data_IF_844568500966
#
_entry.id   IF_844568500966
#
_cell.length_a   1.000
_cell.length_b   1.000
_cell.length_c   1.000
_cell.angle_alpha   90.00
_cell.angle_beta   90.00
_cell.angle_gamma   90.00
#
_symmetry.space_group_name_H-M   'P 1'
#
loop_
_entity.id
_entity.type
_entity.pdbx_description
1 polymer ?
#
# COMPACT_ATOMS: atom_id res chain seq x y z
N UNK A 1 -12.01 16.99 -27.73
CA UNK A 1 -11.60 17.84 -27.56
C UNK A 1 -10.39 16.70 -26.70
N UNK A 2 -9.19 17.10 -26.95
CA UNK A 2 -8.13 16.85 -25.60
C UNK A 2 -7.95 18.10 -24.69
N UNK A 3 -8.28 17.54 -23.32
CA UNK A 3 -7.87 18.29 -21.76
C UNK A 3 -6.24 18.28 -21.85
N UNK A 4 -5.70 19.66 -21.80
CA UNK A 4 -4.02 19.83 -21.77
C UNK A 4 -4.04 19.13 -20.04
N UNK A 5 -2.78 18.25 -20.04
CA UNK A 5 -2.77 17.45 -18.75
C UNK A 5 -1.93 18.43 -17.88
N UNK A 6 -2.42 18.75 -16.87
CA UNK A 6 -1.66 20.19 -15.72
C UNK A 6 -1.02 19.18 -15.00
N UNK A 7 -0.48 20.04 -13.92
CA UNK A 7 0.15 19.62 -13.09
C UNK A 7 -0.45 19.59 -11.80
N UNK A 8 -1.70 20.33 -11.86
CA UNK A 8 -2.67 20.01 -11.06
C UNK A 8 -4.05 19.45 -11.66
N UNK A 9 -4.97 18.75 -11.31
CA UNK A 9 -5.78 18.84 -11.94
C UNK A 9 -6.09 17.30 -11.91
N UNK A 10 -7.80 17.11 -11.72
CA UNK A 10 -8.51 15.96 -12.08
C UNK A 10 -7.60 15.00 -13.28
N UNK A 11 -7.82 13.72 -12.43
CA UNK A 11 -8.31 12.88 -13.56
C UNK A 11 -9.05 12.26 -14.42
N UNK A 12 -8.66 12.26 -15.47
CA UNK A 12 -10.29 11.65 -16.55
C UNK A 12 -9.56 9.70 -16.92
N UNK A 13 -10.47 9.03 -15.88
CA UNK A 13 -10.28 7.29 -16.61
C UNK A 13 -11.32 7.43 -16.16
N UNK A 14 -11.83 5.94 -17.29
CA UNK A 14 -12.30 5.02 -17.62
C UNK A 14 -12.83 3.32 -16.85
N UNK A 15 -13.24 2.87 -16.78
CA UNK A 15 -13.49 1.66 -15.87
C UNK A 15 -12.62 0.32 -17.76
N UNK A 16 -11.60 0.03 -16.88
CA UNK A 16 -10.95 -1.00 -17.47
C UNK A 16 -10.27 -2.55 -16.92
N UNK A 17 -9.58 -3.07 -17.63
CA UNK A 17 -9.07 -4.31 -16.97
C UNK A 17 -8.12 -4.21 -17.17
N UNK A 18 -7.23 -4.28 -16.07
CA UNK A 18 -5.89 -4.40 -16.03
C UNK A 18 -5.25 -5.85 -15.43
N UNK A 19 -4.08 -6.15 -16.70
CA UNK A 19 -3.21 -7.18 -16.32
C UNK A 19 -1.52 -6.41 -16.64
N UNK A 20 -1.08 -6.47 -15.08
CA UNK A 20 0.30 -5.33 -15.61
C UNK A 20 1.21 -6.48 -14.53
N UNK A 21 2.36 -6.01 -15.25
CA UNK A 21 3.52 -6.64 -15.22
C UNK A 21 4.73 -5.72 -14.50
N UNK A 22 5.31 -5.90 -13.02
CA UNK A 22 6.17 -4.59 -12.51
C UNK A 22 7.72 -5.54 -12.67
N UNK A 23 8.18 -5.01 -13.14
CA UNK A 23 9.99 -5.23 -13.01
C UNK A 23 10.58 -4.39 -11.90
N UNK A 24 11.15 -4.93 -10.99
CA UNK A 24 11.62 -4.27 -9.64
C UNK A 24 13.12 -4.33 -9.45
N UNK A 25 14.47 -4.43 -8.60
CA UNK A 25 15.26 -5.30 -8.26
C UNK A 25 14.50 -5.88 -6.68
N UNK A 26 15.08 -7.21 -6.50
CA UNK A 26 14.20 -8.27 -5.95
C UNK A 26 14.34 -7.82 -4.74
N UNK A 27 14.60 -6.86 -3.69
CA UNK A 27 14.86 -6.31 -2.48
C UNK A 27 13.49 -5.43 -2.83
N UNK A 28 13.18 -4.71 -3.27
CA UNK A 28 12.07 -4.08 -3.31
C UNK A 28 10.63 -4.64 -2.84
N UNK A 29 9.80 -3.77 -2.05
CA UNK A 29 8.67 -4.17 -1.62
C UNK A 29 7.03 -2.88 -2.59
N UNK A 30 6.53 -3.81 -3.25
CA UNK A 30 5.78 -3.41 -3.52
C UNK A 30 4.39 -3.34 -3.75
N UNK A 31 3.56 -2.73 -3.25
CA UNK A 31 1.99 -2.40 -3.35
C UNK A 31 1.71 -1.78 -4.73
N UNK A 32 0.36 -2.27 -4.76
CA UNK A 32 -0.05 -1.98 -5.80
C UNK A 32 -2.37 -2.23 -5.79
N UNK A 33 -2.64 -1.45 -6.72
CA UNK A 33 -4.34 -1.88 -7.64
C UNK A 33 -3.84 -3.53 -8.37
N UNK A 34 -5.09 -4.07 -7.43
CA UNK A 34 -5.55 -5.44 -7.83
C UNK A 34 -4.66 -6.28 -7.48
N UNK A 35 -5.07 -7.59 -7.56
CA UNK A 35 -4.90 -9.19 -6.86
C UNK A 35 -3.30 -9.65 -7.38
N UNK A 36 -2.79 -9.45 -6.38
CA UNK A 36 -1.19 -10.40 -6.42
C UNK A 36 -1.21 -11.82 -7.36
N UNK A 37 -0.85 -11.85 -8.39
CA UNK A 37 -0.83 -13.41 -9.03
C UNK A 37 0.65 -14.37 -8.61
N UNK A 38 1.53 -13.83 -8.46
CA UNK A 38 3.09 -14.36 -8.33
C UNK A 38 3.41 -14.66 -7.30
N UNK A 39 3.10 -16.01 -6.86
CA UNK A 39 3.77 -17.10 -5.50
C UNK A 39 5.03 -16.43 -5.13
N UNK A 40 5.47 -16.39 -5.92
CA UNK A 40 7.03 -15.44 -4.86
C UNK A 40 7.01 -14.51 -4.42
N UNK A 41 6.17 -13.72 -5.18
CA UNK A 41 6.28 -12.30 -4.08
C UNK A 41 4.87 -12.78 -3.17
N UNK A 42 4.07 -13.78 -3.17
CA UNK A 42 3.28 -13.50 -1.96
C UNK A 42 4.13 -14.19 -0.60
N UNK A 43 4.82 -15.18 -0.79
CA UNK A 43 6.07 -15.55 0.33
C UNK A 43 6.89 -14.72 0.74
N UNK A 44 7.45 -13.81 -0.17
CA UNK A 44 8.24 -12.69 -0.07
C UNK A 44 7.78 -11.95 0.90
N UNK A 45 6.51 -11.24 0.51
CA UNK A 45 5.70 -10.45 1.08
C UNK A 45 5.39 -10.34 2.61
N UNK A 46 4.82 -12.46 3.33
CA UNK A 46 4.74 -12.40 4.20
C UNK A 46 6.24 -12.95 5.19
N UNK A 47 7.29 -13.18 4.65
CA UNK A 47 8.47 -13.10 5.20
C UNK A 47 8.78 -11.80 5.51
N UNK A 48 8.25 -10.72 4.51
CA UNK A 48 8.37 -8.83 5.05
C UNK A 48 7.56 -9.08 6.32
N UNK A 49 6.20 -8.96 6.33
CA UNK A 49 5.56 -9.09 7.85
C UNK A 49 5.96 -9.91 8.94
N UNK A 50 6.69 -10.92 9.08
CA UNK A 50 7.30 -11.48 10.24
C UNK A 50 8.79 -10.79 10.33
N UNK A 51 9.40 -10.49 9.67
CA UNK A 51 10.62 -9.36 9.91
C UNK A 51 9.98 -8.13 10.23
N UNK A 52 8.85 -7.05 9.81
CA UNK A 52 8.85 -6.07 9.98
C UNK A 52 8.14 -6.20 11.16
N UNK A 53 6.97 -7.06 11.50
CA UNK A 53 6.53 -6.89 13.57
C UNK A 53 7.61 -7.01 14.20
N UNK A 54 8.86 -7.40 14.21
CA UNK A 54 10.15 -7.41 15.11
C UNK A 54 10.69 -6.17 15.15
N UNK A 55 10.88 -5.82 14.12
CA UNK A 55 11.76 -4.10 13.90
C UNK A 55 11.01 -3.36 14.21
N UNK A 56 9.70 -3.41 14.11
CA UNK A 56 8.65 -2.32 14.03
C UNK A 56 8.87 -2.25 16.45
N UNK A 57 9.04 -3.29 17.11
CA UNK A 57 9.11 -3.05 17.77
C UNK A 57 10.77 -2.60 18.49
N UNK A 58 11.53 -2.90 18.04
CA UNK A 58 12.51 -2.18 17.89
C UNK A 58 12.76 -0.51 17.76
N UNK A 59 11.99 -0.04 16.79
CA UNK A 59 11.99 1.06 16.54
C UNK A 59 10.96 1.58 17.34
N UNK A 60 9.94 1.19 17.91
CA UNK A 60 8.83 2.06 18.95
C UNK A 60 9.42 2.16 19.91
N UNK A 61 10.77 1.14 20.32
CA UNK A 61 10.95 1.39 22.31
C UNK A 61 12.37 2.01 22.18
N UNK A 62 12.48 2.61 20.74
CA UNK A 62 14.22 3.73 20.67
C UNK A 62 13.26 4.90 20.12
N UNK A 63 13.69 6.22 21.04
CA UNK A 63 13.60 7.51 20.55
C UNK A 63 14.14 8.06 19.58
N UNK A 64 15.09 7.60 18.98
CA UNK A 64 15.81 8.33 17.60
C UNK A 64 16.06 7.13 16.63
N UNK A 65 14.55 7.52 15.68
CA UNK A 65 13.74 7.25 14.62
C UNK A 65 15.01 7.77 13.58
N UNK A 66 15.15 9.12 13.73
CA UNK A 66 15.96 10.04 12.51
C UNK A 66 17.09 9.33 12.12
N UNK A 67 17.68 8.60 12.55
CA UNK A 67 18.67 7.73 12.33
C UNK A 67 17.91 6.08 11.66
N UNK A 68 16.92 6.09 11.36
CA UNK A 68 16.71 5.06 10.59
C UNK A 68 16.36 5.00 9.39
N UNK A 69 17.45 6.49 8.47
CA UNK A 69 17.36 6.54 7.17
C UNK A 69 18.10 5.73 6.36
N UNK A 70 18.90 5.20 6.52
CA UNK A 70 19.74 4.60 5.66
C UNK A 70 19.16 3.50 4.31
N UNK A 71 19.24 4.36 3.33
CA UNK A 71 18.84 3.40 2.02
C UNK A 71 19.70 2.48 2.33
N UNK A 72 18.97 1.04 2.29
CA UNK A 72 19.48 -0.23 1.34
C UNK A 72 20.34 -0.41 0.10
N UNK A 73 21.48 -0.90 -0.46
CA UNK A 73 21.79 -0.84 -1.68
C UNK A 73 20.20 -1.43 -2.61
N UNK A 74 20.10 -1.05 -3.78
CA UNK A 74 19.43 -2.18 -4.41
C UNK A 74 19.70 -3.29 -4.65
N UNK A 75 19.25 -4.41 -4.68
CA UNK A 75 19.65 -5.89 -5.47
C UNK A 75 20.02 -6.07 -6.38
N UNK A 76 21.19 -6.65 -6.74
CA UNK A 76 21.46 -6.51 -8.34
C UNK A 76 20.88 -7.18 -9.39
N UNK A 77 20.05 -8.41 -8.32
CA UNK A 77 19.06 -9.18 -8.77
C UNK A 77 17.52 -8.62 -9.29
N UNK A 78 16.77 -9.45 -10.46
CA UNK A 78 15.68 -8.52 -10.50
C UNK A 78 14.16 -9.73 -10.43
N UNK A 79 13.41 -8.74 -9.82
CA UNK A 79 11.73 -9.26 -10.33
C UNK A 79 10.79 -9.25 -11.18
N UNK A 80 9.91 -9.68 -11.49
CA UNK A 80 8.74 -9.46 -11.82
C UNK A 80 7.48 -10.17 -11.82
N UNK A 81 6.47 -8.89 -10.96
CA UNK A 81 5.06 -9.17 -10.21
C UNK A 81 4.30 -8.75 -10.67
N UNK A 82 3.47 -10.19 -11.18
CA UNK A 82 1.73 -9.79 -12.13
C UNK A 82 1.02 -9.41 -11.23
N UNK A 83 -0.12 -8.13 -11.17
CA UNK A 83 -1.26 -8.00 -10.71
C UNK A 83 -2.24 -7.97 -11.49
N UNK A 84 -3.38 -8.09 -11.46
CA UNK A 84 -4.41 -8.12 -12.01
C UNK A 84 -5.74 -7.65 -11.65
N UNK A 85 -6.59 -6.72 -12.12
CA UNK A 85 -7.83 -6.26 -11.49
C UNK A 85 -8.80 -6.05 -13.06
N UNK A 86 -10.02 -6.15 -12.67
CA UNK A 86 -11.26 -5.97 -13.51
C UNK A 86 -12.09 -5.17 -13.23
N UNK A 87 -12.56 -3.91 -13.51
CA UNK A 87 -13.72 -2.88 -13.89
C UNK A 87 -13.23 -1.78 -12.88
N UNK A 88 -11.85 -1.55 -12.81
CA UNK A 88 -11.77 -0.18 -11.79
C UNK A 88 -11.36 0.70 -12.85
N UNK A 89 -11.23 1.89 -12.44
CA UNK A 89 -11.06 3.15 -13.19
C UNK A 89 -9.50 3.85 -13.18
N UNK A 90 -8.67 3.14 -12.54
CA UNK A 90 -7.01 3.78 -12.48
C UNK A 90 -6.43 2.40 -11.84
N UNK A 91 -4.95 2.02 -12.03
CA UNK A 91 -4.11 1.48 -12.30
C UNK A 91 -2.96 2.21 -11.03
N UNK A 92 -2.50 2.30 -9.68
CA UNK A 92 -1.78 2.50 -9.18
C UNK A 92 -1.07 1.55 -8.30
N UNK A 93 0.90 1.44 -8.25
CA UNK A 93 1.41 0.92 -7.78
C UNK A 93 2.35 2.09 -6.77
N UNK A 94 3.45 1.33 -6.11
CA UNK A 94 4.37 2.12 -5.40
C UNK A 94 5.32 1.12 -4.65
N UNK A 95 6.78 1.55 -4.70
CA UNK A 95 7.70 0.51 -4.41
C UNK A 95 8.71 0.91 -3.69
N UNK A 96 9.01 0.73 -2.38
CA UNK A 96 10.15 0.80 -2.04
C UNK A 96 11.14 -0.17 -1.01
N UNK A 97 12.28 -0.17 -1.16
CA UNK A 97 13.38 -1.01 -0.72
C UNK A 97 13.54 -1.25 0.82
N UNK A 98 13.23 0.22 1.90
CA UNK A 98 12.59 0.41 2.51
C UNK A 98 11.93 -0.22 3.41
N UNK A 99 10.16 -0.66 2.79
CA UNK A 99 8.84 -0.70 3.26
C UNK A 99 9.21 -1.52 4.68
N UNK A 100 8.54 -1.44 5.69
CA UNK A 100 8.02 -2.31 6.65
C UNK A 100 6.75 -2.36 5.86
N UNK A 101 6.15 -3.90 6.21
CA UNK A 101 4.72 -4.38 6.09
C UNK A 101 4.11 -4.66 6.95
N UNK A 102 3.16 -4.33 7.36
CA UNK A 102 2.11 -4.88 8.12
C UNK A 102 0.73 -5.35 7.50
N UNK A 103 0.11 -6.86 7.72
CA UNK A 103 -1.01 -7.09 7.19
C UNK A 103 -1.41 -7.71 8.52
N UNK A 104 -2.79 -7.34 7.93
CA UNK A 104 -4.46 -7.85 8.65
C UNK A 104 -5.84 -8.02 7.90
N UNK A 105 -6.59 -8.18 8.56
CA UNK A 105 -7.95 -8.64 7.91
C UNK A 105 -8.78 -7.92 8.57
N UNK A 106 -9.60 -7.59 7.89
CA UNK A 106 -11.18 -7.09 8.06
C UNK A 106 -12.62 -7.57 7.66
N UNK A 107 -13.32 -8.33 8.61
CA UNK A 107 -14.88 -9.22 8.01
C UNK A 107 -15.74 -8.07 7.33
N UNK A 108 -16.14 -7.71 6.50
CA UNK A 108 -17.42 -7.20 6.51
C UNK A 108 -18.39 -7.44 6.61
N UNK A 109 -19.14 -6.39 7.20
CA UNK A 109 -20.73 -6.41 8.02
C UNK A 109 -21.81 -6.83 7.58
N UNK A 110 -21.72 -6.64 5.74
CA UNK A 110 -23.24 -7.90 5.19
C UNK A 110 -22.54 -8.61 4.32
N UNK A 111 -21.85 -9.52 3.83
CA UNK A 111 -21.29 -10.47 2.95
C UNK A 111 -20.82 -11.24 4.04
N UNK A 112 -19.91 -10.77 5.11
CA UNK A 112 -19.42 -11.77 6.24
C UNK A 112 -17.94 -12.04 5.13
N UNK A 113 -17.61 -11.24 4.06
CA UNK A 113 -16.02 -11.85 3.33
C UNK A 113 -14.93 -11.24 4.12
N UNK A 114 -14.13 -11.97 3.79
CA UNK A 114 -12.68 -11.06 4.41
C UNK A 114 -11.82 -10.51 3.71
N UNK A 115 -11.38 -8.87 3.53
CA UNK A 115 -10.45 -8.18 3.35
C UNK A 115 -9.34 -8.24 3.76
N UNK A 116 -8.16 -8.42 2.66
CA UNK A 116 -7.05 -8.22 3.56
C UNK A 116 -6.74 -7.00 3.29
N UNK A 117 -6.34 -6.01 4.75
CA UNK A 117 -5.10 -5.18 5.11
C UNK A 117 -3.91 -5.24 4.79
N UNK A 118 -2.90 -4.25 4.03
CA UNK A 118 -1.87 -4.25 4.07
C UNK A 118 -1.31 -2.54 4.22
N UNK A 119 -0.69 -2.34 5.11
CA UNK A 119 0.03 -0.98 5.57
C UNK A 119 1.56 -1.25 5.11
N UNK A 120 2.14 -0.58 4.58
CA UNK A 120 3.98 -0.42 3.75
C UNK A 120 4.25 1.33 4.37
N UNK A 121 5.45 1.21 4.54
CA UNK A 121 6.00 2.47 5.54
C UNK A 121 7.13 2.35 5.88
N UNK A 122 7.90 3.71 5.75
CA UNK A 122 9.32 3.38 6.14
C UNK A 122 9.71 3.49 7.20
N UNK A 123 10.68 2.90 8.08
CA UNK A 123 10.81 2.81 9.35
C UNK A 123 11.40 4.01 9.92
N UNK A 124 11.45 5.55 8.93
CA UNK A 124 11.55 6.43 9.58
C UNK A 124 9.84 7.40 10.40
N UNK A 125 9.23 6.70 9.72
CA UNK A 125 7.46 7.05 9.79
C UNK A 125 6.89 5.91 10.62
N UNK A 126 7.96 4.84 11.61
CA UNK A 126 7.23 3.54 12.24
C UNK A 126 6.17 4.50 13.37
N UNK A 127 6.35 5.37 13.99
CA UNK A 127 5.80 5.46 15.30
C UNK A 127 4.13 6.07 14.18
N UNK A 128 4.24 6.76 13.39
CA UNK A 128 2.93 7.54 12.91
C UNK A 128 2.54 6.45 12.83
N UNK A 129 2.88 5.13 12.05
CA UNK A 129 2.11 3.84 10.92
C UNK A 129 1.95 3.10 11.99
N UNK A 130 2.83 2.91 13.33
CA UNK A 130 2.21 1.88 14.20
C UNK A 130 0.59 0.98 14.24
N UNK A 131 -0.27 1.94 14.27
CA UNK A 131 -1.83 1.86 14.33
C UNK A 131 -2.64 1.67 13.31
N UNK A 132 -1.84 1.62 11.98
CA UNK A 132 -2.30 1.74 10.98
C UNK A 132 -3.51 0.70 10.04
N UNK A 133 -3.29 -0.72 10.73
CA UNK A 133 -3.77 -1.87 10.76
C UNK A 133 -5.44 -1.44 11.15
N UNK A 134 -5.24 -0.54 12.38
CA UNK A 134 -6.51 -0.61 13.42
C UNK A 134 -7.35 0.47 12.19
N UNK A 135 -6.61 1.11 11.60
CA UNK A 135 -7.42 2.77 10.93
C UNK A 135 -7.71 1.87 9.61
N UNK A 136 -7.09 0.99 8.93
CA UNK A 136 -7.35 0.36 7.61
C UNK A 136 -8.61 -0.13 8.94
N UNK A 137 -8.12 -1.26 9.20
CA UNK A 137 -9.97 -1.93 9.53
C UNK A 137 -11.29 -0.97 9.72
N UNK A 138 -11.16 0.20 10.77
CA UNK A 138 -12.21 0.85 11.36
C UNK A 138 -12.72 1.56 9.88
N UNK A 139 -11.62 2.03 8.93
CA UNK A 139 -12.50 2.64 7.53
C UNK A 139 -12.95 1.49 7.33
N UNK A 140 -12.78 0.27 6.75
CA UNK A 140 -13.10 -0.41 5.91
C UNK A 140 -14.09 -1.10 6.18
N UNK A 141 -14.56 -1.21 7.51
CA UNK A 141 -15.77 -1.96 8.25
C UNK A 141 -16.32 -0.95 8.02
N UNK A 142 -16.40 0.29 8.69
CA UNK A 142 -17.34 1.44 8.69
C UNK A 142 -17.99 2.04 7.45
N UNK A 143 -17.58 2.38 6.54
CA UNK A 143 -17.20 2.69 5.39
C UNK A 143 -18.52 1.95 4.80
N UNK A 144 -18.14 0.27 5.02
CA UNK A 144 -18.76 -0.73 4.76
C UNK A 144 -20.53 -0.79 5.19
N UNK A 145 -20.32 -0.54 6.25
CA UNK A 145 -21.47 -0.77 7.40
C UNK A 145 -22.54 0.57 6.99
N UNK A 146 -21.97 1.34 6.16
CA UNK A 146 -23.05 2.79 6.29
C UNK A 146 -22.79 3.07 4.58
N UNK A 147 -21.98 2.33 3.83
CA UNK A 147 -22.39 2.60 2.47
C UNK A 147 -22.33 1.60 1.30
N UNK A 148 -22.46 0.16 2.51
CA UNK A 148 -22.12 -1.06 1.39
C UNK A 148 -20.95 -1.83 1.65
N UNK A 149 -21.03 -3.23 1.37
CA UNK A 149 -19.68 -3.58 1.39
C UNK A 149 -18.67 -3.22 0.55
N UNK A 150 -17.01 -3.26 0.91
CA UNK A 150 -16.12 -3.06 0.22
C UNK A 150 -15.94 -3.99 -0.60
N UNK A 151 -15.82 -3.48 -2.19
CA UNK A 151 -15.80 -4.37 -3.15
C UNK A 151 -15.09 -5.28 -3.81
N UNK A 152 -13.54 -4.88 -3.22
CA UNK A 152 -12.42 -5.06 -3.33
C UNK A 152 -11.93 -6.00 -2.59
N UNK A 153 -10.86 -7.10 -3.05
CA UNK A 153 -10.20 -8.20 -2.15
C UNK A 153 -9.48 -7.83 -1.19
N UNK A 154 -8.59 -6.49 -1.49
CA UNK A 154 -7.69 -6.00 -0.19
C UNK A 154 -7.97 -4.26 -0.15
N UNK A 155 -7.68 -4.18 0.84
CA UNK A 155 -7.21 -2.30 0.91
C UNK A 155 -5.58 -2.16 1.74
N UNK A 156 -4.81 -1.38 0.69
CA UNK A 156 -3.26 -0.94 1.06
C UNK A 156 -3.02 0.25 1.08
N UNK A 157 -2.57 1.01 2.21
CA UNK A 157 -2.39 2.14 2.80
C UNK A 157 -0.75 2.19 2.64
N UNK A 158 -0.43 3.12 1.77
CA UNK A 158 1.48 3.79 1.72
C UNK A 158 1.95 4.78 2.22
N UNK A 159 2.95 4.60 2.61
CA UNK A 159 3.49 5.74 3.24
C UNK A 159 4.69 6.26 2.19
N UNK A 160 3.93 7.66 1.47
CA UNK A 160 4.44 8.48 0.04
C UNK A 160 4.99 9.61 0.66
N UNK A 161 4.99 10.33 -0.87
CA UNK A 161 4.97 11.86 -0.49
C UNK A 161 4.56 12.16 -1.59
N UNK A 162 3.75 12.92 -1.67
CA UNK A 162 2.83 13.66 -2.49
C UNK A 162 3.10 15.38 -2.57
N UNK A 163 3.04 16.42 -4.02
CA UNK A 163 3.26 17.64 -4.00
C UNK A 163 1.92 18.26 -3.36
N UNK A 164 0.55 17.31 -3.62
CA UNK A 164 -0.79 18.00 -3.24
C UNK A 164 -0.94 17.91 -2.07
N UNK A 165 0.03 17.87 -0.79
CA UNK A 165 -0.40 17.29 0.60
C UNK A 165 -1.50 16.22 0.87
N UNK A 166 -1.52 15.55 1.92
CA UNK A 166 -2.79 14.70 2.32
C UNK A 166 -2.39 13.15 2.05
N UNK A 167 -3.51 12.97 1.24
CA UNK A 167 -3.31 11.66 0.62
C UNK A 167 -4.05 11.89 -0.88
N UNK A 168 -3.69 10.57 -1.31
CA UNK A 168 -4.58 9.96 -2.96
C UNK A 168 -5.03 8.97 -2.30
N UNK A 169 -5.69 8.56 -2.95
CA UNK A 169 -6.73 7.26 -3.15
C UNK A 169 -7.51 7.08 -4.49
N UNK A 170 -6.44 5.83 -5.13
CA UNK A 170 -6.63 5.03 -5.71
C UNK A 170 -7.74 3.48 -5.63
N UNK A 171 -8.16 3.17 -6.51
CA UNK A 171 -8.69 1.41 -6.09
C UNK A 171 -7.39 0.71 -5.65
N UNK A 172 -7.92 0.00 -4.26
CA UNK A 172 -7.35 -0.94 -3.15
C UNK A 172 -5.96 -0.15 -2.76
N UNK A 173 -5.79 0.66 -3.13
CA UNK A 173 -4.27 1.71 -2.92
C UNK A 173 -4.68 2.99 -2.30
N UNK A 174 -4.06 3.23 -1.27
CA UNK A 174 -3.92 5.05 -1.01
C UNK A 174 -2.71 5.24 -0.75
N UNK A 175 -2.15 6.14 -1.11
CA UNK A 175 -1.04 6.78 -0.95
C UNK A 175 -0.92 8.23 0.11
N UNK A 176 -0.33 7.98 1.31
CA UNK A 176 -0.61 9.03 2.12
C UNK A 176 0.78 9.82 2.82
N UNK A 177 0.71 11.16 2.44
CA UNK A 177 1.61 11.69 2.46
C UNK A 177 2.09 12.40 3.41
N UNK A 178 3.24 12.56 4.40
CA UNK A 178 3.69 13.07 5.70
C UNK A 178 3.32 14.36 5.69
N UNK A 179 2.37 15.38 7.24
CA UNK A 179 2.23 16.43 6.77
C UNK A 179 3.20 17.06 7.14
N UNK A 180 3.99 18.01 6.21
CA UNK A 180 4.91 18.61 6.51
C UNK A 180 4.46 19.64 7.88
N UNK A 181 5.63 19.25 8.79
CA UNK A 181 5.22 20.09 10.34
C UNK A 181 6.10 21.39 9.71
#
# INVERSE_FOLDING_TARGET
NQMPYLNQGEFYSEYGNFDVQITVPSNYVVGATGELQTEAEIAFLDEKVKQSAKKLETLLANDDNKKAGNFPESATTWKTIRYTQDRVHDFAWFADKRFLVLKGEVTLPHSKETVTTWAMFTPQNAKLWANSLEYLHDGTYYYSLWNGDYPYKHVTAIDGTISAGGGMEYPMITVIGNASS
#
